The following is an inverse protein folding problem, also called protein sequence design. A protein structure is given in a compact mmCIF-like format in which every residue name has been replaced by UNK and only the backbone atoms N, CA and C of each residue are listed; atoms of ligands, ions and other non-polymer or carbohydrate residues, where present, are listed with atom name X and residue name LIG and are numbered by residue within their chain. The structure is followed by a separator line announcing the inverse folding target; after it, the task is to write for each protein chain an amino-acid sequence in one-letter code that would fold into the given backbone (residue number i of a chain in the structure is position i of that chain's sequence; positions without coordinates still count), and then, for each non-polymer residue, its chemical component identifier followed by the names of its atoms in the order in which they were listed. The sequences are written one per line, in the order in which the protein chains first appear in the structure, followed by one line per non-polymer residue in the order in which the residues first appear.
data_IF_975816989875
#
_entry.id   IF_975816989875
#
_cell.length_a   1.000
_cell.length_b   1.000
_cell.length_c   1.000
_cell.angle_alpha   90.00
_cell.angle_beta   90.00
_cell.angle_gamma   90.00
#
_symmetry.space_group_name_H-M   'P 1'
#
loop_
_entity.id
_entity.type
_entity.pdbx_description
1 polymer ?
#
# COMPACT_ATOMS: atom_id res chain seq x y z
N UNK A 1 -14.34 25.90 34.33
CA UNK A 1 -14.16 25.25 32.68
C UNK A 1 -13.76 23.97 32.77
N UNK A 2 -15.13 23.08 32.45
CA UNK A 2 -15.04 21.61 32.91
C UNK A 2 -15.96 21.25 31.56
N UNK A 3 -16.03 21.59 30.03
CA UNK A 3 -16.36 21.00 29.06
C UNK A 3 -15.53 20.56 28.14
N UNK A 4 -14.29 21.05 27.91
CA UNK A 4 -13.36 20.22 27.11
C UNK A 4 -12.93 18.87 26.71
N UNK A 5 -12.97 17.87 27.68
CA UNK A 5 -13.30 16.63 28.06
C UNK A 5 -14.19 15.96 27.28
N UNK A 6 -15.21 16.79 27.42
CA UNK A 6 -16.58 15.94 27.10
C UNK A 6 -16.73 16.39 25.31
N UNK A 7 -16.38 17.54 25.03
CA UNK A 7 -16.51 18.05 23.61
C UNK A 7 -15.77 16.81 22.54
N UNK A 8 -14.50 16.41 23.10
CA UNK A 8 -13.39 15.42 22.15
C UNK A 8 -14.18 14.03 22.29
N UNK A 9 -15.16 13.90 23.39
CA UNK A 9 -15.56 12.65 23.21
C UNK A 9 -17.19 12.83 22.55
N UNK A 10 -17.63 13.61 22.33
CA UNK A 10 -18.90 13.62 21.73
C UNK A 10 -18.37 13.95 19.77
N UNK A 11 -17.44 14.51 19.29
CA UNK A 11 -16.35 14.48 17.97
C UNK A 11 -16.43 13.12 17.73
N UNK A 12 -15.45 12.10 19.11
CA UNK A 12 -14.94 10.53 18.48
C UNK A 12 -16.17 10.03 18.67
N UNK A 13 -17.26 10.12 19.18
CA UNK A 13 -18.74 9.29 18.73
C UNK A 13 -19.01 9.73 17.53
N UNK A 14 -19.23 10.79 17.40
CA UNK A 14 -19.33 11.28 15.51
C UNK A 14 -18.51 10.75 14.54
N UNK A 15 -17.22 10.62 15.07
CA UNK A 15 -16.35 9.97 14.19
C UNK A 15 -16.58 8.37 14.01
N UNK A 16 -17.04 7.95 15.14
CA UNK A 16 -17.36 6.41 15.40
C UNK A 16 -19.11 6.15 14.54
N UNK A 17 -19.34 6.99 14.65
CA UNK A 17 -21.12 6.34 14.17
C UNK A 17 -21.34 6.45 12.56
N UNK A 18 -20.07 7.66 12.03
CA UNK A 18 -20.05 7.85 10.68
C UNK A 18 -18.98 6.76 9.89
N UNK A 19 -17.90 6.54 10.55
CA UNK A 19 -17.07 5.44 9.97
C UNK A 19 -17.94 4.26 10.17
N UNK A 20 -18.61 3.68 11.17
CA UNK A 20 -19.43 2.81 10.84
C UNK A 20 -21.23 3.07 9.41
N UNK A 21 -20.99 4.13 8.80
CA UNK A 21 -21.48 4.06 8.05
C UNK A 21 -20.90 4.25 6.44
N UNK A 22 -19.63 3.92 6.84
CA UNK A 22 -18.88 3.44 5.76
C UNK A 22 -17.95 4.83 5.02
N UNK A 23 -18.71 6.16 5.70
CA UNK A 23 -17.73 7.18 5.64
C UNK A 23 -16.37 7.22 5.41
N UNK A 24 -15.44 7.45 4.48
CA UNK A 24 -13.65 7.41 5.13
C UNK A 24 -13.23 8.53 5.73
N UNK A 25 -12.20 8.37 6.92
CA UNK A 25 -11.61 8.98 7.08
C UNK A 25 -11.22 10.64 7.41
N UNK A 26 -10.86 10.79 5.96
CA UNK A 26 -10.28 11.51 5.27
C UNK A 26 -11.91 13.04 4.71
N UNK A 27 -12.59 11.69 4.11
CA UNK A 27 -13.86 12.96 4.10
C UNK A 27 -14.47 13.62 5.16
N UNK A 28 -14.63 12.30 6.29
CA UNK A 28 -15.23 13.37 7.85
C UNK A 28 -14.16 14.57 8.37
N UNK A 29 -12.89 14.21 7.99
CA UNK A 29 -11.70 15.36 8.00
C UNK A 29 -11.97 16.84 7.73
N UNK A 30 -12.35 16.68 6.44
CA UNK A 30 -12.73 17.77 5.38
C UNK A 30 -14.21 18.30 5.83
N UNK A 31 -15.03 17.27 6.23
CA UNK A 31 -16.57 17.92 6.18
C UNK A 31 -16.42 18.84 8.06
N UNK A 32 -15.58 18.29 8.50
CA UNK A 32 -15.45 18.75 10.25
C UNK A 32 -14.88 20.03 9.59
N UNK A 33 -13.40 20.06 8.92
CA UNK A 33 -12.92 21.36 8.94
C UNK A 33 -13.91 22.59 8.03
N UNK A 34 -14.92 21.76 7.19
CA UNK A 34 -15.69 22.69 7.00
C UNK A 34 -16.98 23.36 7.62
N UNK A 35 -16.96 22.87 8.81
CA UNK A 35 -18.27 23.32 10.06
C UNK A 35 -17.15 23.85 11.04
N UNK A 36 -16.13 24.61 10.60
CA UNK A 36 -15.55 25.09 11.91
C UNK A 36 -14.72 24.45 12.86
N UNK A 37 -14.39 23.21 12.84
CA UNK A 37 -13.72 22.26 13.88
C UNK A 37 -12.17 22.65 13.70
N UNK A 38 -11.75 23.19 14.50
CA UNK A 38 -10.28 22.98 14.59
C UNK A 38 -9.01 22.15 14.17
N UNK A 39 -8.41 22.09 13.89
CA UNK A 39 -7.85 20.63 13.04
C UNK A 39 -7.13 20.11 14.73
N UNK A 40 -6.44 21.21 15.69
CA UNK A 40 -5.91 20.14 16.82
C UNK A 40 -7.17 19.41 17.50
N UNK A 41 -8.83 19.92 17.81
CA UNK A 41 -9.98 19.29 18.09
C UNK A 41 -10.34 17.96 17.00
N UNK A 42 -9.74 18.23 15.94
CA UNK A 42 -10.20 17.09 15.19
C UNK A 42 -9.32 15.36 15.16
N UNK A 43 -7.85 15.80 15.26
CA UNK A 43 -7.06 15.23 15.62
C UNK A 43 -6.66 14.20 16.74
N UNK A 44 -7.63 15.29 17.81
CA UNK A 44 -7.83 14.49 19.01
C UNK A 44 -8.58 13.80 19.20
N UNK A 45 -9.98 13.77 17.98
CA UNK A 45 -11.00 13.14 19.01
C UNK A 45 -10.94 11.88 17.77
N UNK A 46 -10.08 12.34 16.42
CA UNK A 46 -9.54 10.62 15.72
C UNK A 46 -8.89 10.07 16.93
N UNK A 47 -7.89 10.29 17.58
CA UNK A 47 -6.94 9.69 18.43
C UNK A 47 -7.92 8.73 19.59
N UNK A 48 -8.85 9.56 19.95
CA UNK A 48 -9.53 9.22 21.26
C UNK A 48 -10.71 7.72 20.37
N UNK A 49 -11.02 8.49 19.16
CA UNK A 49 -11.91 7.39 17.98
C UNK A 49 -10.92 5.79 17.84
N UNK A 50 -10.03 6.09 17.86
CA UNK A 50 -9.29 5.16 17.74
C UNK A 50 -8.66 4.37 19.01
N UNK A 51 -8.76 4.61 19.57
CA UNK A 51 -8.63 4.59 20.91
C UNK A 51 -9.67 3.15 21.59
N UNK A 52 -10.78 3.82 21.80
CA UNK A 52 -12.62 3.10 21.90
C UNK A 52 -12.83 2.65 20.85
N UNK A 53 -12.43 2.03 19.66
CA UNK A 53 -12.22 1.25 18.84
C UNK A 53 -11.33 -0.04 18.74
N UNK A 54 -10.21 0.43 18.93
CA UNK A 54 -9.36 -0.92 19.75
C UNK A 54 -9.42 -1.33 21.40
N UNK A 55 -10.37 -0.82 22.04
CA UNK A 55 -11.00 -1.38 23.22
C UNK A 55 -12.14 -2.38 23.22
N UNK A 56 -12.69 -1.54 21.87
CA UNK A 56 -13.84 -2.48 21.60
C UNK A 56 -13.51 -3.84 20.85
N UNK A 57 -12.15 -3.99 20.18
CA UNK A 57 -11.74 -4.85 18.74
C UNK A 57 -12.09 -6.21 19.66
N UNK A 58 -12.05 -7.33 19.16
CA UNK A 58 -11.71 -8.52 19.56
C UNK A 58 -10.33 -8.91 19.49
N UNK A 59 -9.80 -9.81 20.37
CA UNK A 59 -8.64 -10.10 20.56
C UNK A 59 -8.56 -10.86 19.22
N UNK A 60 -7.19 -10.80 18.70
CA UNK A 60 -6.60 -11.43 17.03
C UNK A 60 -6.32 -12.74 17.72
N UNK A 61 -7.17 -13.73 17.46
CA UNK A 61 -6.30 -15.40 18.10
C UNK A 61 -5.42 -15.85 16.62
N UNK A 62 -5.29 -15.42 15.71
CA UNK A 62 -4.89 -15.59 14.41
C UNK A 62 -3.58 -15.47 14.40
N UNK A 63 -2.11 -16.00 14.12
CA UNK A 63 -0.74 -15.84 14.25
C UNK A 63 -1.05 -15.71 12.65
N UNK A 64 -0.27 -14.32 12.07
CA UNK A 64 0.24 -14.13 10.50
C UNK A 64 0.78 -15.70 10.01
N UNK A 65 0.03 -16.02 9.29
CA UNK A 65 0.85 -17.14 8.51
C UNK A 65 1.74 -16.64 7.12
N UNK A 66 2.82 -17.00 7.23
CA UNK A 66 3.97 -16.58 5.74
C UNK A 66 3.72 -17.80 5.05
N UNK A 67 3.45 -17.26 3.63
CA UNK A 67 2.76 -18.62 2.66
C UNK A 67 4.22 -18.39 1.80
N UNK A 68 5.13 -19.17 2.02
CA UNK A 68 6.25 -19.33 0.75
C UNK A 68 5.68 -20.37 -0.42
N UNK A 69 6.14 -19.79 -1.64
CA UNK A 69 5.64 -20.72 -2.42
C UNK A 69 6.84 -20.69 -3.64
N UNK A 70 7.30 -21.84 -3.47
CA UNK A 70 8.56 -22.16 -4.44
C UNK A 70 8.29 -21.99 -5.56
N UNK A 71 8.74 -21.48 -6.45
CA UNK A 71 8.54 -21.38 -7.79
C UNK A 71 9.74 -21.86 -8.35
N UNK A 72 9.38 -23.01 -8.90
CA UNK A 72 10.40 -23.58 -9.97
C UNK A 72 10.55 -22.98 -10.97
N UNK A 73 11.80 -21.83 -11.02
CA UNK A 73 12.60 -22.02 -12.10
C UNK A 73 12.45 -22.60 -13.41
N UNK A 74 12.11 -22.40 -14.61
CA UNK A 74 12.12 -22.95 -15.77
C UNK A 74 13.71 -23.66 -16.45
N UNK A 75 14.01 -24.45 -16.33
CA UNK A 75 15.36 -25.30 -16.60
C UNK A 75 15.75 -24.68 -17.73
N UNK A 76 15.04 -23.75 -18.42
CA UNK A 76 15.71 -23.19 -19.72
C UNK A 76 16.01 -21.33 -19.72
N UNK A 77 16.60 -20.89 -19.06
CA UNK A 77 16.83 -19.70 -18.79
C UNK A 77 18.49 -19.67 -18.22
N UNK A 78 19.13 -20.38 -18.84
CA UNK A 78 21.04 -20.54 -18.72
C UNK A 78 21.24 -19.40 -19.72
N UNK A 79 20.83 -17.79 -19.58
CA UNK A 79 21.27 -16.71 -20.43
C UNK A 79 23.06 -17.10 -19.93
N UNK A 80 23.47 -17.33 -21.44
CA UNK A 80 24.95 -17.73 -21.89
C UNK A 80 25.57 -16.02 -21.43
N UNK A 81 25.71 -16.17 -20.09
CA UNK A 81 27.25 -15.52 -19.89
C UNK A 81 27.84 -15.45 -20.39
N UNK A 82 28.03 -15.20 -21.78
CA UNK A 82 29.33 -14.66 -22.58
C UNK A 82 30.30 -13.30 -22.01
N UNK A 83 31.41 -13.86 -21.17
CA UNK A 83 32.92 -13.18 -20.57
C UNK A 83 32.15 -11.71 -20.16
N UNK A 84 32.64 -12.03 -18.74
CA UNK A 84 32.67 -11.01 -17.74
C UNK A 84 34.10 -10.36 -18.06
N UNK A 85 33.71 -8.95 -18.36
CA UNK A 85 35.43 -8.19 -18.85
C UNK A 85 34.93 -7.29 -17.25
N UNK A 86 36.12 -7.14 -16.26
CA UNK A 86 36.03 -5.82 -15.33
C UNK A 86 36.44 -5.15 -15.67
N UNK A 87 36.33 -3.72 -15.77
CA UNK A 87 36.35 -2.30 -15.56
C UNK A 87 36.93 -1.82 -14.41
N UNK A 88 37.98 -1.35 -14.20
CA UNK A 88 38.91 -0.97 -13.50
C UNK A 88 38.48 -0.12 -12.09
N UNK A 89 37.01 -0.03 -12.34
CA UNK A 89 36.00 1.03 -11.49
C UNK A 89 34.98 -0.04 -11.19
N UNK A 90 34.85 -1.42 -11.08
CA UNK A 90 34.62 -1.83 -10.21
C UNK A 90 33.10 -2.54 -11.05
N UNK A 91 32.75 -1.75 -12.05
CA UNK A 91 31.25 -2.30 -12.55
C UNK A 91 31.44 -3.39 -13.40
N UNK A 92 30.18 -3.62 -13.57
CA UNK A 92 30.12 -5.08 -14.84
C UNK A 92 29.22 -4.75 -15.79
N UNK A 93 29.88 -4.31 -17.03
CA UNK A 93 29.26 -4.38 -18.22
C UNK A 93 28.43 -5.77 -18.97
N UNK A 94 27.29 -5.90 -19.24
CA UNK A 94 26.72 -6.83 -19.85
C UNK A 94 26.22 -6.55 -21.26
N UNK A 95 27.44 -6.97 -22.52
CA UNK A 95 26.98 -6.96 -24.06
C UNK A 95 25.66 -8.28 -23.98
N UNK A 96 24.91 -7.77 -24.44
CA UNK A 96 23.95 -8.24 -24.96
C UNK A 96 23.65 -8.26 -26.63
N UNK A 97 24.14 -9.94 -27.19
CA UNK A 97 24.21 -9.88 -28.56
C UNK A 97 21.83 -10.29 -28.53
N UNK A 98 21.57 -9.08 -29.33
CA UNK A 98 20.07 -9.54 -30.18
C UNK A 98 20.36 -10.38 -31.09
N UNK A 99 19.00 -11.61 -31.31
CA UNK A 99 19.21 -13.16 -31.81
C UNK A 99 18.17 -12.31 -32.91
N UNK A 100 17.76 -12.09 -34.35
CA UNK A 100 16.42 -11.96 -34.96
C UNK A 100 15.21 -12.69 -34.56
N UNK A 101 15.48 -13.99 -33.70
CA UNK A 101 14.12 -14.69 -33.63
C UNK A 101 13.30 -14.39 -32.48
N UNK A 102 13.40 -13.26 -31.99
CA UNK A 102 12.14 -12.99 -31.04
C UNK A 102 11.29 -11.84 -32.23
N UNK A 103 11.43 -11.62 -33.25
CA UNK A 103 10.53 -10.66 -33.96
C UNK A 103 8.90 -10.66 -33.96
N UNK A 104 8.69 -12.09 -34.14
CA UNK A 104 7.46 -12.79 -34.17
C UNK A 104 6.72 -12.74 -33.21
N UNK A 105 7.14 -12.83 -31.65
CA UNK A 105 6.74 -12.81 -30.67
C UNK A 105 6.26 -11.69 -30.06
N UNK A 106 6.98 -10.56 -30.06
CA UNK A 106 6.82 -9.07 -29.99
C UNK A 106 5.94 -8.18 -31.05
N UNK A 107 6.07 -8.84 -31.97
CA UNK A 107 4.79 -8.58 -32.97
C UNK A 107 3.41 -8.62 -33.35
N UNK A 108 2.98 -10.15 -32.60
CA UNK A 108 2.17 -10.69 -32.20
C UNK A 108 1.53 -9.75 -30.73
N UNK A 109 2.47 -10.08 -29.67
CA UNK A 109 2.23 -9.19 -28.50
C UNK A 109 1.06 -7.52 -28.95
N UNK A 110 2.03 -6.88 -29.43
CA UNK A 110 1.64 -5.53 -29.81
C UNK A 110 -0.03 -5.54 -30.77
N UNK A 111 0.23 -6.48 -31.67
CA UNK A 111 -0.69 -6.32 -32.38
C UNK A 111 -2.47 -6.52 -31.50
N UNK A 112 -1.96 -7.51 -30.42
CA UNK A 112 -3.15 -8.24 -29.30
C UNK A 112 -3.49 -6.98 -28.31
N UNK A 113 -2.38 -6.26 -27.91
CA UNK A 113 -2.23 -4.94 -27.36
C UNK A 113 -3.00 -3.68 -27.87
N UNK A 114 -3.08 -3.85 -28.55
CA UNK A 114 -2.75 -2.05 -29.32
C UNK A 114 -3.43 -1.97 -30.67
N UNK A 115 -3.96 -3.58 -31.08
CA UNK A 115 -5.00 -3.37 -32.16
C UNK A 115 -6.23 -3.44 -31.83
#
# INVERSE_FOLDING_TARGET
MENSKDYIQQLAEYIIKNLAKGYTLESLKVALSYQGYSKISIDNAIKKANSMLADKAPPMKEKPQITYRLIEEPADTQMPIDEVKEDDDGYVVYETTYTPEEEGFWSKLKTKLFG
#
